data_IF_915426085137
#
_entry.id   IF_915426085137
#
_cell.length_a   1.000
_cell.length_b   1.000
_cell.length_c   1.000
_cell.angle_alpha   90.00
_cell.angle_beta   90.00
_cell.angle_gamma   90.00
#
_symmetry.space_group_name_H-M   'P 1'
#
loop_
_entity.id
_entity.type
_entity.pdbx_description
1 polymer ?
#
# COMPACT_ATOMS: atom_id res chain seq x y z
N UNK A 1 -8.98 42.62 96.37
CA UNK A 1 -7.85 42.92 95.25
C UNK A 1 -7.80 41.41 93.87
N UNK A 2 -8.54 42.84 92.60
CA UNK A 2 -8.84 41.60 91.61
C UNK A 2 -6.95 41.56 90.71
N UNK A 3 -6.95 40.29 90.45
CA UNK A 3 -5.89 40.10 89.84
C UNK A 3 -5.89 40.20 88.45
N UNK A 4 -4.40 40.12 88.17
CA UNK A 4 -4.23 41.14 87.16
C UNK A 4 -4.69 39.98 85.71
N UNK A 5 -5.16 40.53 84.54
CA UNK A 5 -5.62 39.89 83.55
C UNK A 5 -4.53 39.60 82.19
N UNK A 6 -4.49 38.91 81.95
CA UNK A 6 -2.55 38.71 80.83
C UNK A 6 -3.51 38.99 79.22
N UNK A 7 -2.61 39.38 78.55
CA UNK A 7 -3.32 39.58 77.02
C UNK A 7 -2.88 38.37 76.36
N UNK A 8 -3.89 37.35 75.79
CA UNK A 8 -3.61 36.72 75.34
C UNK A 8 -2.66 36.54 74.15
N UNK A 9 -1.17 36.34 74.24
CA UNK A 9 -0.38 36.23 73.55
C UNK A 9 -0.03 35.11 71.88
N UNK A 10 -1.17 34.27 72.25
CA UNK A 10 -1.87 33.37 70.71
C UNK A 10 -3.08 33.34 70.08
N UNK A 11 -2.91 35.05 69.37
CA UNK A 11 -4.12 35.71 68.42
C UNK A 11 -4.28 34.35 67.34
N UNK A 12 -4.91 33.96 67.24
CA UNK A 12 -5.43 32.23 66.57
C UNK A 12 -4.96 32.92 64.83
N UNK A 13 -3.64 32.75 64.83
CA UNK A 13 -3.14 32.78 63.40
C UNK A 13 -3.68 31.55 62.13
N UNK A 14 -5.10 31.79 62.13
CA UNK A 14 -5.60 30.85 61.13
C UNK A 14 -4.83 31.13 59.60
N UNK A 15 -3.56 30.80 59.72
CA UNK A 15 -2.91 30.62 58.44
C UNK A 15 -3.30 29.92 57.91
N UNK A 16 -4.51 29.74 56.87
CA UNK A 16 -4.91 29.11 55.66
C UNK A 16 -3.33 28.38 55.40
N UNK A 17 -3.38 27.25 55.19
CA UNK A 17 -2.79 26.10 54.68
C UNK A 17 -2.27 26.44 52.93
N UNK A 18 -0.76 27.09 52.59
CA UNK A 18 -0.91 27.25 51.16
C UNK A 18 -1.06 25.98 50.27
N UNK A 19 -1.90 25.56 49.81
CA UNK A 19 -2.14 24.38 48.85
C UNK A 19 -0.86 24.41 48.06
N UNK A 20 -0.66 23.10 47.36
CA UNK A 20 -0.01 22.44 46.69
C UNK A 20 0.10 22.59 45.16
N UNK A 21 0.14 23.54 44.56
CA UNK A 21 -0.34 23.46 42.91
C UNK A 21 0.37 22.88 42.24
N UNK A 22 0.60 21.54 41.84
CA UNK A 22 1.52 21.18 41.07
C UNK A 22 1.51 20.94 39.68
N UNK A 23 2.13 21.75 39.43
CA UNK A 23 2.11 22.03 37.53
C UNK A 23 2.87 20.78 36.87
N UNK A 24 2.61 19.44 36.53
CA UNK A 24 3.37 18.60 35.54
C UNK A 24 4.13 19.20 34.49
N UNK A 25 5.80 18.72 34.57
CA UNK A 25 6.10 19.49 33.48
C UNK A 25 6.32 19.22 32.21
N UNK A 26 5.54 18.16 32.05
CA UNK A 26 5.77 16.84 31.35
C UNK A 26 4.49 16.41 30.18
N UNK A 27 3.57 17.29 31.24
CA UNK A 27 2.31 16.68 30.67
C UNK A 27 1.42 18.00 30.58
N UNK A 28 1.49 18.11 29.08
CA UNK A 28 0.17 19.36 28.10
C UNK A 28 -0.83 18.77 27.82
N UNK A 29 -1.76 18.43 28.42
CA UNK A 29 -3.41 18.12 27.54
C UNK A 29 -3.69 18.50 26.33
N UNK A 30 -3.28 19.68 25.87
CA UNK A 30 -3.80 19.49 24.24
C UNK A 30 -2.62 19.31 23.30
N UNK A 31 -1.37 19.44 23.87
CA UNK A 31 -0.12 18.70 23.35
C UNK A 31 -0.48 17.25 22.55
N UNK A 32 -0.45 16.34 23.79
CA UNK A 32 -1.04 14.93 24.03
C UNK A 32 -2.53 15.01 23.00
N UNK A 33 -3.25 15.58 23.58
CA UNK A 33 -4.66 15.62 22.41
C UNK A 33 -4.12 15.46 20.42
N UNK A 34 -3.40 16.75 20.30
CA UNK A 34 -2.87 17.20 19.22
C UNK A 34 -2.19 15.66 18.31
N UNK A 35 -1.11 15.31 19.31
CA UNK A 35 -0.42 14.01 18.96
C UNK A 35 -0.84 12.75 18.79
N UNK A 36 -1.86 12.78 19.62
CA UNK A 36 -2.91 11.57 19.26
C UNK A 36 -3.39 11.48 17.99
N UNK A 37 -3.89 12.27 17.36
CA UNK A 37 -4.98 12.73 16.15
C UNK A 37 -3.73 12.34 15.14
N UNK A 38 -2.75 13.26 15.13
CA UNK A 38 -1.69 13.16 13.93
C UNK A 38 -1.42 12.13 13.76
N UNK A 39 -1.29 10.85 14.87
CA UNK A 39 -0.43 9.41 15.26
C UNK A 39 -1.52 8.70 14.16
N UNK A 40 -2.87 8.95 14.32
CA UNK A 40 -3.84 8.46 14.35
C UNK A 40 -3.99 8.46 12.16
N UNK A 41 -4.08 9.59 11.49
CA UNK A 41 -3.61 10.39 10.65
C UNK A 41 -2.36 9.87 9.92
N UNK A 42 -1.31 9.66 10.65
CA UNK A 42 -0.11 9.23 9.89
C UNK A 42 -0.16 7.84 9.69
N UNK A 43 -1.00 7.28 10.66
CA UNK A 43 -1.52 5.53 10.36
C UNK A 43 -2.38 5.30 9.03
N UNK A 44 -3.12 6.04 8.98
CA UNK A 44 -4.13 6.11 7.63
C UNK A 44 -3.65 6.50 6.68
N UNK A 45 -2.81 7.08 6.23
CA UNK A 45 -2.29 7.65 4.95
C UNK A 45 -0.73 6.93 5.04
N UNK A 46 -0.75 6.48 5.69
CA UNK A 46 0.50 4.60 5.39
C UNK A 46 -0.31 3.70 5.05
N UNK A 47 -1.16 3.66 5.68
CA UNK A 47 -2.10 2.02 5.57
C UNK A 47 -2.83 2.97 3.82
N UNK A 48 -3.29 3.71 3.38
CA UNK A 48 -3.59 4.45 1.89
C UNK A 48 -2.49 4.18 1.25
N UNK A 49 -1.14 4.73 1.52
CA UNK A 49 0.20 4.36 0.33
C UNK A 49 0.56 3.03 0.31
N UNK A 50 0.19 2.07 1.45
CA UNK A 50 1.04 0.67 1.02
C UNK A 50 -0.22 -0.22 0.02
N UNK A 51 -1.75 0.41 -0.06
CA UNK A 51 -2.25 -0.02 -0.61
C UNK A 51 -2.47 0.30 -1.94
N UNK A 52 -2.08 1.66 -2.46
CA UNK A 52 -1.94 2.41 -3.70
C UNK A 52 -1.16 1.54 -4.36
N UNK A 53 0.25 1.39 -3.61
CA UNK A 53 1.66 1.00 -4.46
C UNK A 53 1.67 -0.36 -4.05
N UNK A 54 0.87 -1.46 -3.39
CA UNK A 54 -0.08 -2.91 -4.20
C UNK A 54 -0.50 -3.13 -4.96
N UNK A 55 -1.07 -1.99 -5.19
CA UNK A 55 -2.50 -1.80 -6.63
C UNK A 55 -1.34 -1.65 -7.63
N UNK A 56 -0.90 -0.76 -8.01
CA UNK A 56 0.31 -0.28 -8.90
C UNK A 56 0.73 -1.64 -9.26
N UNK A 57 1.14 -1.98 -8.14
CA UNK A 57 2.11 -3.22 -8.59
C UNK A 57 1.27 -4.45 -8.94
N UNK A 58 0.49 -4.79 -8.73
CA UNK A 58 -0.51 -5.44 -9.50
C UNK A 58 -0.92 -5.61 -10.98
N UNK A 59 -1.12 -4.30 -11.30
CA UNK A 59 -1.57 -3.89 -12.42
C UNK A 59 -0.28 -3.79 -13.42
N UNK A 60 1.18 -3.51 -12.76
CA UNK A 60 2.21 -3.86 -13.55
C UNK A 60 2.58 -4.92 -14.03
N UNK A 61 2.19 -5.98 -12.94
CA UNK A 61 2.37 -7.54 -13.13
C UNK A 61 1.62 -7.96 -14.28
N UNK A 62 0.17 -7.29 -14.45
CA UNK A 62 -0.51 -7.81 -15.29
C UNK A 62 -0.10 -7.64 -16.75
N UNK A 63 0.51 -6.17 -16.73
CA UNK A 63 0.76 -5.90 -17.82
C UNK A 63 2.01 -6.44 -18.66
N UNK A 64 2.90 -7.33 -17.57
CA UNK A 64 4.29 -7.83 -18.16
C UNK A 64 4.13 -9.15 -18.44
N UNK A 65 2.73 -10.16 -17.71
CA UNK A 65 2.55 -11.28 -18.14
C UNK A 65 2.05 -11.11 -19.69
N UNK A 66 1.01 -10.26 -20.22
CA UNK A 66 0.65 -10.10 -21.27
C UNK A 66 1.60 -9.81 -22.45
N UNK A 67 2.93 -8.93 -21.90
CA UNK A 67 3.40 -8.49 -23.44
C UNK A 67 4.58 -10.26 -23.19
N UNK A 68 4.71 -10.62 -22.26
CA UNK A 68 5.28 -11.64 -22.38
C UNK A 68 5.20 -12.91 -22.49
N UNK A 69 3.50 -13.05 -22.59
CA UNK A 69 2.74 -14.05 -23.63
C UNK A 69 3.17 -14.04 -25.26
N UNK A 70 2.42 -12.65 -25.26
CA UNK A 70 2.93 -12.31 -26.54
C UNK A 70 4.24 -12.21 -27.25
N UNK A 71 5.33 -12.53 -26.59
CA UNK A 71 6.60 -12.53 -27.01
C UNK A 71 6.95 -14.00 -27.21
N UNK A 72 6.45 -14.75 -26.30
CA UNK A 72 6.75 -16.20 -26.39
C UNK A 72 5.88 -16.88 -27.18
N UNK A 73 4.34 -16.53 -27.67
CA UNK A 73 3.60 -16.99 -28.87
C UNK A 73 4.71 -17.33 -29.91
N UNK A 74 5.39 -15.93 -30.49
CA UNK A 74 5.68 -16.09 -31.69
C UNK A 74 6.99 -16.94 -32.44
N UNK A 75 7.50 -18.00 -31.15
CA UNK A 75 8.51 -19.25 -31.11
C UNK A 75 7.29 -20.81 -31.85
N UNK A 76 6.18 -20.16 -31.45
CA UNK A 76 5.40 -21.83 -31.43
C UNK A 76 4.32 -21.87 -32.41
N UNK A 77 4.34 -20.88 -33.65
CA UNK A 77 3.25 -20.49 -34.90
C UNK A 77 4.75 -20.76 -36.32
N UNK A 78 5.65 -21.35 -35.80
CA UNK A 78 6.66 -21.63 -36.87
C UNK A 78 5.91 -22.95 -37.87
N UNK A 79 5.27 -23.91 -36.96
CA UNK A 79 4.87 -25.10 -37.99
C UNK A 79 3.64 -24.55 -38.76
N UNK A 80 3.04 -23.33 -38.70
CA UNK A 80 1.85 -22.89 -39.56
C UNK A 80 2.26 -22.84 -41.06
N UNK A 81 3.34 -22.38 -41.22
CA UNK A 81 3.81 -22.24 -42.39
C UNK A 81 4.34 -23.54 -43.59
N UNK A 82 4.58 -24.18 -42.58
CA UNK A 82 4.92 -25.58 -43.31
C UNK A 82 3.98 -26.15 -43.89
N UNK A 83 2.95 -26.29 -43.33
CA UNK A 83 1.96 -27.35 -43.40
C UNK A 83 1.26 -26.51 -44.87
N UNK A 84 1.33 -24.92 -44.74
CA UNK A 84 0.65 -25.01 -46.23
C UNK A 84 1.68 -25.38 -47.08
N UNK A 85 2.66 -25.15 -47.29
CA UNK A 85 4.17 -25.36 -47.81
C UNK A 85 3.80 -27.21 -48.92
N UNK A 86 3.68 -27.93 -47.66
CA UNK A 86 3.05 -28.95 -47.56
C UNK A 86 1.92 -29.40 -49.03
N UNK A 87 1.12 -28.86 -48.18
CA UNK A 87 -0.05 -28.45 -49.54
C UNK A 87 -0.11 -28.33 -50.70
N UNK A 88 0.83 -27.24 -51.31
CA UNK A 88 1.14 -26.88 -52.10
C UNK A 88 1.63 -27.45 -53.07
N UNK A 89 2.80 -28.55 -52.50
CA UNK A 89 3.75 -29.32 -52.84
C UNK A 89 2.59 -30.61 -53.76
N UNK A 90 2.19 -31.12 -52.45
CA UNK A 90 1.21 -32.21 -53.26
C UNK A 90 0.72 -31.60 -54.28
N UNK A 91 0.15 -30.35 -54.36
CA UNK A 91 -1.29 -30.48 -55.14
C UNK A 91 -0.24 -30.24 -56.62
N UNK A 92 0.58 -29.35 -56.19
CA UNK A 92 1.55 -29.37 -57.73
C UNK A 92 2.35 -30.56 -58.22
N UNK A 93 2.25 -31.89 -57.40
CA UNK A 93 2.65 -32.98 -57.98
C UNK A 93 1.63 -33.78 -58.37
N UNK A 94 0.36 -33.50 -57.94
CA UNK A 94 -0.95 -34.36 -58.36
C UNK A 94 -0.96 -33.73 -59.68
N UNK A 95 -1.01 -32.65 -59.94
CA UNK A 95 -1.26 -31.90 -61.24
C UNK A 95 -0.42 -32.33 -62.46
N UNK A 96 0.80 -32.32 -62.04
CA UNK A 96 2.10 -32.85 -62.79
C UNK A 96 1.59 -34.01 -63.38
N UNK A 97 1.50 -34.99 -62.34
CA UNK A 97 1.45 -36.64 -62.66
C UNK A 97 -0.19 -36.82 -63.59
N UNK A 98 -1.37 -35.92 -63.30
CA UNK A 98 -2.00 -36.00 -64.38
C UNK A 98 -1.82 -35.04 -65.85
N UNK A 99 -1.16 -34.40 -65.95
CA UNK A 99 -0.56 -33.70 -67.35
C UNK A 99 0.16 -35.10 -67.74
N UNK A 100 1.19 -35.72 -67.32
CA UNK A 100 2.10 -36.12 -67.35
C UNK A 100 1.06 -37.88 -67.97
N UNK A 101 0.25 -38.16 -67.65
CA UNK A 101 -0.85 -39.58 -67.62
C UNK A 101 -1.43 -38.90 -68.97
N UNK A 102 -1.95 -37.61 -68.96
CA UNK A 102 -3.19 -37.35 -70.19
C UNK A 102 -2.03 -36.73 -71.74
N UNK A 103 -0.75 -36.45 -70.99
CA UNK A 103 -0.08 -36.08 -72.39
C UNK A 103 1.04 -37.44 -72.80
N UNK A 104 0.38 -38.76 -72.04
CA UNK A 104 0.66 -39.80 -72.53
C UNK A 104 0.15 -40.92 -73.68
#
# INVERSE_FOLDING_TARGET
MDAPRLPSLFRNVRMKPKGFNFTPRYYDPDKEDLEKRIRIIEKEVAAEKSQTEISKARIKQGFRKTVQSRSNHSLIDKNRGIRLFVVLIVLIAIVRMLYRFLDL
#
